data_IF_948674094768
#
_entry.id   IF_948674094768
#
_cell.length_a   1.000
_cell.length_b   1.000
_cell.length_c   1.000
_cell.angle_alpha   90.00
_cell.angle_beta   90.00
_cell.angle_gamma   90.00
#
_symmetry.space_group_name_H-M   'P 1'
#
loop_
_entity.id
_entity.type
_entity.pdbx_description
1 polymer ?
#
# COMPACT_ATOMS: atom_id res chain seq x y z
N UNK A 1 -8.76 -6.91 11.42
CA UNK A 1 -8.05 -6.38 10.59
C UNK A 1 -8.90 -6.15 9.55
N UNK A 2 -9.21 -4.86 8.30
CA UNK A 2 -9.85 -5.23 7.15
C UNK A 2 -8.23 -5.42 6.25
N UNK A 3 -8.66 -6.32 5.57
CA UNK A 3 -7.73 -6.60 4.18
C UNK A 3 -7.71 -5.88 2.87
N UNK A 4 -7.27 -6.43 1.93
CA UNK A 4 -6.89 -5.58 1.19
C UNK A 4 -7.27 -4.43 0.44
N UNK A 5 -7.25 -4.04 -0.66
CA UNK A 5 -7.89 -2.54 -1.16
C UNK A 5 -9.13 -1.84 -0.78
N UNK A 6 -8.90 -0.86 0.61
CA UNK A 6 -10.00 -0.54 1.23
C UNK A 6 -10.32 0.81 1.48
N UNK A 7 -11.30 1.11 1.73
CA UNK A 7 -11.58 2.82 2.12
C UNK A 7 -12.47 3.23 2.64
N UNK A 8 -11.85 3.64 4.43
CA UNK A 8 -12.82 3.90 5.49
C UNK A 8 -12.58 5.19 5.99
N UNK A 9 -13.13 5.70 6.68
CA UNK A 9 -13.21 6.84 7.75
C UNK A 9 -12.01 6.39 8.57
N UNK A 10 -11.07 7.18 8.92
CA UNK A 10 -10.04 7.35 10.14
C UNK A 10 -10.15 8.33 10.93
N UNK A 11 -10.08 8.67 11.94
CA UNK A 11 -9.38 10.30 12.44
C UNK A 11 -10.39 11.73 11.74
N UNK A 12 -11.51 11.50 11.44
CA UNK A 12 -12.09 12.53 10.57
C UNK A 12 -11.47 13.07 9.10
N UNK A 13 -10.72 11.54 8.79
CA UNK A 13 -10.10 11.70 7.39
C UNK A 13 -10.62 10.23 6.84
N UNK A 14 -10.56 10.42 5.46
CA UNK A 14 -10.57 9.40 4.33
C UNK A 14 -9.81 8.57 3.94
N UNK A 15 -9.36 7.24 4.31
CA UNK A 15 -8.27 6.72 3.99
C UNK A 15 -8.72 5.43 2.96
N UNK A 16 -7.68 5.61 1.76
CA UNK A 16 -8.19 4.37 1.24
C UNK A 16 -6.25 3.82 0.86
N UNK A 17 -6.53 2.69 1.56
CA UNK A 17 -5.55 1.80 1.26
C UNK A 17 -5.15 0.97 0.03
N UNK A 18 -4.15 0.55 -0.56
CA UNK A 18 -3.66 0.07 -1.54
C UNK A 18 -2.59 -0.82 -1.10
N UNK A 19 -2.85 -2.07 -1.39
CA UNK A 19 -1.97 -3.16 -1.46
C UNK A 19 -1.51 -4.39 -2.44
N UNK A 20 -0.70 -3.92 -2.58
CA UNK A 20 0.32 -5.05 -3.77
C UNK A 20 1.30 -6.00 -3.44
N UNK A 21 0.87 -7.27 -4.02
CA UNK A 21 1.37 -8.41 -4.10
C UNK A 21 2.73 -8.96 -4.93
N UNK A 22 3.75 -9.22 -4.62
CA UNK A 22 4.73 -9.32 -4.94
C UNK A 22 5.01 -10.91 -4.81
N UNK A 23 5.30 -11.81 -5.80
CA UNK A 23 5.36 -13.30 -5.82
C UNK A 23 6.81 -13.61 -5.15
N UNK A 24 7.94 -12.54 -5.17
CA UNK A 24 9.15 -12.79 -4.49
C UNK A 24 9.99 -11.25 -4.35
N UNK A 25 10.17 -11.41 -3.14
CA UNK A 25 11.22 -9.97 -2.44
C UNK A 25 12.63 -10.92 -2.15
N UNK A 26 13.61 -10.24 -3.42
CA UNK A 26 15.14 -10.99 -3.23
C UNK A 26 16.02 -9.76 -3.63
N UNK A 27 16.35 -8.79 -2.89
CA UNK A 27 17.38 -7.37 -2.90
C UNK A 27 18.22 -7.72 -3.11
N UNK A 28 19.17 -9.32 -3.63
CA UNK A 28 20.39 -9.60 -4.25
C UNK A 28 20.06 -11.15 -4.21
N UNK A 29 21.14 -11.82 -5.10
CA UNK A 29 21.06 -13.07 -5.21
C UNK A 29 21.08 -14.10 -4.01
N UNK A 30 20.57 -14.73 -4.06
CA UNK A 30 20.40 -16.66 -2.85
C UNK A 30 19.55 -15.39 -1.94
N UNK A 31 19.71 -14.12 -1.33
CA UNK A 31 18.81 -13.31 -0.31
C UNK A 31 17.53 -13.21 -0.51
N UNK A 32 16.25 -13.24 0.59
CA UNK A 32 14.82 -12.81 0.33
C UNK A 32 14.15 -13.55 0.72
N UNK A 33 12.60 -13.25 0.30
CA UNK A 33 11.62 -14.53 0.91
C UNK A 33 10.82 -14.52 -0.43
N UNK A 34 9.89 -15.96 -0.34
CA UNK A 34 9.06 -15.52 -1.00
C UNK A 34 8.15 -15.08 -0.52
N UNK A 35 6.93 -14.10 -1.21
CA UNK A 35 5.62 -13.75 -1.33
C UNK A 35 6.59 -12.06 -0.58
N UNK A 36 5.78 -11.10 -1.18
CA UNK A 36 6.20 -9.82 -0.67
C UNK A 36 4.72 -9.05 -0.90
N UNK A 37 4.14 -8.42 0.57
CA UNK A 37 3.27 -7.23 0.20
C UNK A 37 3.42 -5.76 1.12
N UNK A 38 3.27 -5.18 -0.14
CA UNK A 38 3.27 -3.53 0.33
C UNK A 38 2.05 -2.64 0.59
N UNK A 39 2.11 -1.64 1.18
CA UNK A 39 0.58 -0.80 1.35
C UNK A 39 1.30 0.22 1.24
N UNK A 40 0.41 1.10 0.22
CA UNK A 40 0.73 2.66 0.75
C UNK A 40 -1.03 3.06 1.10
N UNK A 41 -1.51 3.60 1.61
CA UNK A 41 -2.81 4.64 2.16
C UNK A 41 -2.16 6.02 1.80
N UNK A 42 -3.26 6.62 0.78
CA UNK A 42 -3.63 7.80 0.46
C UNK A 42 -5.17 8.28 1.34
N UNK A 43 -4.33 9.69 1.89
CA UNK A 43 -5.72 10.14 2.76
C UNK A 43 -6.02 11.40 2.09
N UNK A 44 -6.88 11.23 2.40
CA UNK A 44 -7.91 12.80 1.59
C UNK A 44 -8.98 13.09 2.87
N UNK A 45 -9.16 14.67 2.40
CA UNK A 45 -10.24 15.24 3.42
C UNK A 45 -11.39 14.23 3.41
N UNK A 46 -12.05 14.47 2.14
CA UNK A 46 -13.47 13.81 2.28
C UNK A 46 -13.50 12.93 0.54
N UNK A 47 -14.24 11.94 0.42
CA UNK A 47 -14.28 11.15 -0.60
C UNK A 47 -14.97 11.75 -1.58
N UNK A 48 -15.86 12.64 -1.21
CA UNK A 48 -17.25 13.69 -1.94
C UNK A 48 -16.45 15.26 -2.77
N UNK A 49 -14.91 15.25 -1.97
CA UNK A 49 -14.86 16.54 -2.65
C UNK A 49 -13.79 16.60 -3.59
N UNK A 50 -13.18 17.46 -4.49
CA UNK A 50 -12.01 17.56 -5.26
C UNK A 50 -10.90 16.70 -4.61
N UNK A 51 -10.65 15.44 -5.05
CA UNK A 51 -9.48 14.98 -4.46
C UNK A 51 -8.46 15.29 -3.73
N UNK A 52 -8.25 16.14 -2.88
CA UNK A 52 -7.26 17.11 -2.35
C UNK A 52 -6.29 15.52 -1.64
N UNK A 53 -5.11 14.87 -2.18
CA UNK A 53 -4.52 14.55 -1.07
C UNK A 53 -3.74 15.04 -0.15
N UNK A 54 -3.90 14.61 1.01
CA UNK A 54 -3.88 15.15 2.18
C UNK A 54 -2.22 14.42 2.35
N UNK A 55 -2.58 13.64 2.74
CA UNK A 55 -0.84 12.83 3.15
C UNK A 55 -1.05 11.30 2.33
N UNK A 56 0.48 10.85 2.17
CA UNK A 56 0.49 9.42 1.93
C UNK A 56 1.19 8.48 2.52
N UNK A 57 0.88 7.15 3.16
CA UNK A 57 1.82 6.71 4.19
C UNK A 57 2.03 5.48 3.24
N UNK A 58 3.24 5.14 3.89
CA UNK A 58 4.03 3.66 2.70
C UNK A 58 4.77 2.78 3.89
N UNK A 59 4.22 1.52 3.58
CA UNK A 59 4.76 0.64 4.10
C UNK A 59 6.20 0.54 4.08
N UNK A 60 6.77 0.29 5.43
CA UNK A 60 8.59 -0.08 5.94
C UNK A 60 8.54 -0.96 6.59
N UNK A 61 9.05 -2.00 6.24
CA UNK A 61 9.01 -3.08 7.37
C UNK A 61 7.81 -3.59 8.28
N UNK A 62 7.81 -3.09 9.31
CA UNK A 62 6.41 -3.25 10.37
C UNK A 62 5.89 -1.96 10.44
N UNK A 63 6.54 -1.02 10.34
CA UNK A 63 5.58 0.41 10.60
C UNK A 63 5.12 1.35 8.99
N UNK A 64 5.04 2.42 9.32
CA UNK A 64 4.61 3.29 7.83
C UNK A 64 5.41 4.71 7.73
N UNK A 65 6.18 5.34 6.80
CA UNK A 65 6.57 6.14 6.79
C UNK A 65 5.62 7.07 6.12
N UNK A 66 5.37 8.68 6.64
CA UNK A 66 4.21 9.50 6.34
C UNK A 66 4.81 10.62 5.08
N UNK A 67 3.91 11.32 4.53
CA UNK A 67 4.16 12.52 3.90
C UNK A 67 3.24 13.09 3.86
N UNK A 68 3.70 14.23 4.56
CA UNK A 68 1.93 15.36 4.51
C UNK A 68 2.09 15.86 3.30
N UNK A 69 0.98 16.27 2.69
CA UNK A 69 0.88 17.19 1.23
C UNK A 69 2.23 16.80 0.06
N UNK A 70 1.94 15.93 -0.48
CA UNK A 70 3.10 15.16 -1.56
C UNK A 70 2.88 16.43 -2.08
N UNK A 71 4.55 17.06 -2.79
CA UNK A 71 4.63 17.82 -4.08
C UNK A 71 3.93 17.03 -5.51
N UNK A 72 3.19 17.75 -5.81
CA UNK A 72 3.00 17.89 -6.68
C UNK A 72 3.81 17.21 -7.98
N UNK A 73 5.20 16.84 -8.39
CA UNK A 73 6.08 16.25 -8.89
C UNK A 73 5.77 14.45 -8.80
N UNK A 74 5.30 14.33 -7.26
CA UNK A 74 4.82 12.87 -7.07
C UNK A 74 3.38 12.40 -7.53
N UNK A 75 2.39 13.38 -7.98
CA UNK A 75 1.20 13.42 -8.14
C UNK A 75 1.22 13.56 -10.05
N UNK A 76 0.35 12.85 -10.59
CA UNK A 76 -0.01 12.76 -11.76
C UNK A 76 -1.70 13.16 -11.56
N UNK A 77 -2.30 14.45 -11.61
CA UNK A 77 -3.55 15.01 -11.20
C UNK A 77 -3.87 14.40 -9.83
N UNK A 78 -4.77 13.43 -9.50
CA UNK A 78 -5.19 12.67 -8.29
C UNK A 78 -4.57 11.79 -7.87
N UNK A 79 -3.24 10.95 -8.90
CA UNK A 79 -2.93 9.37 -8.62
C UNK A 79 -1.66 10.10 -7.94
N UNK A 80 -1.43 9.18 -7.12
CA UNK A 80 0.16 9.38 -6.59
C UNK A 80 0.69 8.19 -6.87
N UNK A 81 2.31 8.66 -7.37
CA UNK A 81 3.27 7.81 -8.63
C UNK A 81 4.04 7.30 -6.97
N UNK A 82 3.92 6.36 -7.64
CA UNK A 82 4.66 4.88 -6.17
C UNK A 82 6.04 4.23 -7.24
N UNK A 83 6.79 4.13 -6.77
CA UNK A 83 7.89 3.09 -7.45
C UNK A 83 8.32 2.13 -6.24
N UNK A 84 8.36 0.49 -6.78
CA UNK A 84 8.85 -0.06 -6.31
C UNK A 84 10.39 -0.52 -6.19
N UNK A 85 10.89 -0.47 -5.10
CA UNK A 85 12.54 -0.37 -5.24
C UNK A 85 13.18 -0.96 -4.61
N UNK A 86 14.46 -1.18 -4.04
CA UNK A 86 15.36 -1.42 -3.52
C UNK A 86 15.76 -0.68 -2.12
N UNK A 87 15.23 -0.86 -1.04
CA UNK A 87 15.75 0.50 -0.03
C UNK A 87 17.26 -0.06 0.65
N UNK A 88 17.73 1.33 0.69
CA UNK A 88 19.08 1.65 1.11
C UNK A 88 18.77 1.13 2.82
N UNK A 89 19.89 0.28 3.06
CA UNK A 89 20.13 0.05 4.63
C UNK A 89 20.01 -1.13 4.89
N UNK A 90 18.80 -1.66 4.34
CA UNK A 90 17.34 -2.71 5.14
C UNK A 90 17.62 -4.18 3.69
N UNK A 91 18.06 -4.00 2.76
CA UNK A 91 18.30 -4.90 2.18
C UNK A 91 16.90 -5.66 1.59
N UNK A 92 15.71 -4.77 1.97
CA UNK A 92 14.18 -5.52 1.42
C UNK A 92 13.91 -4.34 0.24
N UNK A 93 13.10 -4.63 -0.60
CA UNK A 93 12.03 -3.74 -1.63
C UNK A 93 11.27 -2.60 -0.60
N UNK A 94 10.51 -1.99 -0.73
CA UNK A 94 9.17 -1.15 -0.22
C UNK A 94 9.01 -0.47 -1.65
N UNK A 95 8.18 0.42 -1.31
CA UNK A 95 7.68 1.71 -1.78
C UNK A 95 7.80 2.89 -1.44
N UNK A 96 8.38 3.53 -2.79
CA UNK A 96 8.75 5.14 -2.51
C UNK A 96 8.07 6.00 -3.38
N UNK A 97 7.39 7.53 -2.78
CA UNK A 97 7.07 8.25 -3.73
C UNK A 97 7.91 8.87 -4.62
N UNK A 98 7.66 8.87 -6.31
CA UNK A 98 8.15 9.26 -7.25
C UNK A 98 8.46 10.31 -8.23
N UNK A 99 8.91 10.84 -8.78
CA UNK A 99 8.62 12.01 -9.82
C UNK A 99 8.34 10.85 -11.13
N UNK A 100 9.09 9.46 -11.48
CA UNK A 100 9.01 9.73 -12.66
C UNK A 100 7.16 9.04 -12.94
N UNK A 101 6.80 9.00 -13.84
CA UNK A 101 5.40 8.45 -14.73
C UNK A 101 5.54 6.88 -14.63
N UNK A 102 4.71 6.22 -13.95
CA UNK A 102 4.23 4.43 -14.21
C UNK A 102 3.16 4.19 -14.80
N UNK A 103 2.63 2.94 -15.08
CA UNK A 103 1.58 2.56 -15.40
C UNK A 103 0.74 2.39 -14.49
N UNK A 104 -1.00 2.26 -14.69
CA UNK A 104 -1.77 1.88 -13.76
C UNK A 104 -2.47 0.58 -13.80
N UNK A 105 -2.68 0.18 -12.91
CA UNK A 105 -2.64 -1.21 -12.22
C UNK A 105 -4.21 -1.48 -12.02
N UNK A 106 -4.79 -2.77 -13.18
CA UNK A 106 -5.98 -2.71 -12.57
C UNK A 106 -5.98 -3.10 -10.92
N UNK A 107 -7.04 -2.44 -10.27
CA UNK A 107 -7.91 -1.77 -9.48
C UNK A 107 -8.83 -3.22 -8.92
N UNK A 108 -8.70 -3.77 -7.73
CA UNK A 108 -9.88 -4.76 -7.27
C UNK A 108 -10.24 -4.65 -6.26
N UNK A 109 -11.03 -3.90 -5.79
CA UNK A 109 -11.58 -3.44 -4.07
C UNK A 109 -11.75 -4.73 -2.87
N UNK A 110 -11.41 -4.37 -1.81
CA UNK A 110 -11.91 -5.71 -0.73
C UNK A 110 -12.96 -6.05 -1.30
N UNK A 111 -14.44 -5.14 -1.54
CA UNK A 111 -15.58 -5.50 -1.37
C UNK A 111 -16.18 -6.37 -2.83
N UNK A 112 -15.26 -6.15 -3.86
CA UNK A 112 -15.38 -6.87 -4.96
C UNK A 112 -14.86 -8.72 -5.30
N UNK A 113 -13.91 -8.70 -4.05
CA UNK A 113 -13.37 -9.92 -4.03
C UNK A 113 -14.61 -11.05 -3.80
N UNK A 114 -14.80 -12.25 -3.86
CA UNK A 114 -15.38 -12.99 -3.66
C UNK A 114 -14.83 -13.72 -2.53
N UNK A 115 -16.19 -14.19 -1.12
CA UNK A 115 -15.50 -14.47 -0.12
C UNK A 115 -14.56 -15.35 -0.24
N UNK A 116 -14.75 -16.57 -0.75
CA UNK A 116 -13.44 -17.62 -1.29
C UNK A 116 -11.84 -16.35 -1.12
N UNK A 117 -12.00 -16.18 -2.25
CA UNK A 117 -10.93 -14.50 -2.47
C UNK A 117 -10.22 -14.30 -1.24
N UNK A 118 -11.48 -13.50 -0.54
CA UNK A 118 -11.44 -12.91 0.31
C UNK A 118 -10.88 -13.63 1.78
N UNK A 119 -11.38 -14.88 2.00
CA UNK A 119 -10.82 -16.03 3.23
C UNK A 119 -9.39 -16.56 3.11
N UNK A 120 -8.97 -16.50 1.44
CA UNK A 120 -7.71 -16.74 1.84
C UNK A 120 -6.59 -15.70 1.44
N UNK A 121 -7.03 -14.48 1.57
CA UNK A 121 -6.05 -13.11 2.22
C UNK A 121 -6.27 -13.09 3.13
N UNK A 122 -7.21 -13.21 4.08
CA UNK A 122 -7.59 -13.06 5.59
C UNK A 122 -6.32 -14.36 6.39
N UNK A 123 -6.81 -15.86 5.59
CA UNK A 123 -5.68 -16.75 6.33
C UNK A 123 -4.22 -16.23 6.02
N UNK A 124 -3.41 -15.51 4.79
CA UNK A 124 -2.27 -15.19 4.63
C UNK A 124 -2.17 -14.23 5.64
N UNK A 125 -2.58 -12.99 6.11
CA UNK A 125 -2.33 -12.16 7.13
C UNK A 125 -2.75 -12.45 8.44
N UNK A 126 -3.79 -13.39 8.84
CA UNK A 126 -3.33 -14.34 10.30
C UNK A 126 -2.30 -15.30 10.41
N UNK A 127 -1.75 -15.66 9.39
CA UNK A 127 -0.45 -16.30 9.75
C UNK A 127 0.95 -15.66 10.36
N UNK A 128 0.90 -14.72 9.70
CA UNK A 128 1.82 -13.65 10.53
C UNK A 128 1.69 -13.19 11.88
N UNK A 129 0.40 -12.65 12.33
CA UNK A 129 0.16 -12.36 13.22
C UNK A 129 -0.47 -13.34 14.29
N UNK A 130 0.67 -13.73 15.44
CA UNK A 130 0.26 -14.63 16.29
C UNK A 130 -0.88 -14.48 16.98
N UNK A 131 -2.09 -15.17 17.61
CA UNK A 131 -3.21 -15.19 18.15
C UNK A 131 -2.53 -13.98 19.57
N UNK A 132 -2.93 -13.16 19.32
CA UNK A 132 -3.09 -12.50 20.64
C UNK A 132 -4.90 -12.14 20.69
N UNK A 133 -5.76 -12.84 21.57
CA UNK A 133 -7.16 -12.87 22.50
C UNK A 133 -6.62 -11.69 23.30
#
# INVERSE_FOLDING_TARGET
MKCPNHSDWYNNKWAIMYVYYFPKDSPRPYVGRRHGFEQAIVWLENPSSRNVVLAVSLSEGHEFSKTILPDSKFLHGTSVKLSYEKLVGNGTHGLRLTAKNGDSLLLIMWEQLTPEARNAVNGFYSMRCGSHE
#
